data_IF_423712084902
#
_entry.id   IF_423712084902
#
_cell.length_a   1.000
_cell.length_b   1.000
_cell.length_c   1.000
_cell.angle_alpha   90.00
_cell.angle_beta   90.00
_cell.angle_gamma   90.00
#
_symmetry.space_group_name_H-M   'P 1'
#
loop_
_entity.id
_entity.type
_entity.pdbx_description
1 polymer ?
#
# COMPACT_ATOMS: atom_id res chain seq x y z
N UNK A 1 34.31 -6.82 -19.72
CA UNK A 1 35.11 -6.26 -18.10
C UNK A 1 34.17 -5.17 -17.30
N UNK A 2 33.55 -5.45 -16.23
CA UNK A 2 32.42 -5.01 -15.36
C UNK A 2 33.06 -3.23 -15.27
N UNK A 3 32.61 -3.01 -15.64
CA UNK A 3 33.34 -1.56 -15.43
C UNK A 3 32.76 -0.79 -13.74
N UNK A 4 34.27 -0.80 -12.74
CA UNK A 4 34.14 -0.61 -11.73
C UNK A 4 34.63 1.33 -11.10
N UNK A 5 33.45 1.31 -10.36
CA UNK A 5 34.32 3.09 -9.97
C UNK A 5 34.25 3.15 -8.44
N UNK A 6 35.55 3.59 -8.04
CA UNK A 6 35.66 3.69 -6.07
C UNK A 6 35.19 5.18 -6.03
N UNK A 7 34.67 4.96 -5.15
CA UNK A 7 33.86 5.99 -4.26
C UNK A 7 34.88 6.20 -2.81
N UNK A 8 35.30 7.08 -3.15
CA UNK A 8 36.66 7.43 -1.68
C UNK A 8 36.17 7.21 -0.13
N UNK A 9 36.58 6.64 0.70
CA UNK A 9 35.92 6.83 2.20
C UNK A 9 35.77 8.45 2.50
N UNK A 10 34.97 8.71 3.42
CA UNK A 10 34.52 10.02 3.63
C UNK A 10 34.00 9.41 5.10
N UNK A 11 33.76 9.89 6.13
CA UNK A 11 32.63 10.59 7.30
C UNK A 11 31.55 10.88 6.86
N UNK A 12 30.29 10.46 7.47
CA UNK A 12 28.94 11.17 7.28
C UNK A 12 28.84 11.91 8.42
N UNK A 13 27.71 13.05 8.14
CA UNK A 13 27.51 13.77 9.16
C UNK A 13 26.48 13.05 9.54
N UNK A 14 26.33 12.66 10.57
CA UNK A 14 25.25 12.33 11.57
C UNK A 14 24.03 13.58 11.38
N UNK A 15 22.79 13.24 10.94
CA UNK A 15 22.05 13.81 10.49
C UNK A 15 20.92 13.95 11.99
N UNK A 16 20.59 12.98 12.78
CA UNK A 16 19.84 12.82 13.52
C UNK A 16 20.24 11.12 14.86
N UNK A 17 19.16 11.37 15.51
CA UNK A 17 19.45 9.88 16.32
C UNK A 17 18.05 10.01 16.88
N UNK A 18 17.39 8.32 17.65
CA UNK A 18 15.46 8.30 17.09
C UNK A 18 15.95 6.73 18.51
N UNK A 19 14.80 6.79 18.66
CA UNK A 19 14.47 5.49 19.82
C UNK A 19 13.90 4.49 18.79
N UNK A 20 13.38 5.29 17.58
CA UNK A 20 12.81 4.30 16.42
C UNK A 20 12.91 4.78 15.26
N UNK A 21 13.78 4.19 14.40
CA UNK A 21 13.79 4.29 12.79
C UNK A 21 13.00 3.41 12.04
N UNK A 22 12.28 4.21 11.22
CA UNK A 22 11.35 3.46 10.06
C UNK A 22 11.86 4.15 8.78
N UNK A 23 12.13 2.97 8.04
CA UNK A 23 12.51 3.27 6.60
C UNK A 23 11.42 2.81 5.54
N UNK A 24 10.98 3.90 4.48
CA UNK A 24 8.94 3.36 4.01
C UNK A 24 8.27 3.87 5.14
N UNK A 25 7.53 4.81 4.32
CA UNK A 25 6.25 5.23 4.67
C UNK A 25 4.90 4.81 4.24
N UNK A 26 5.03 3.62 3.39
CA UNK A 26 4.15 2.79 2.99
C UNK A 26 2.85 2.61 4.09
N UNK A 27 2.23 1.38 3.39
CA UNK A 27 1.11 0.82 4.21
C UNK A 27 2.01 0.16 5.81
N UNK A 28 2.68 0.15 5.35
CA UNK A 28 3.24 -0.69 6.70
C UNK A 28 3.97 -0.22 7.87
N UNK A 29 5.04 1.21 6.88
CA UNK A 29 5.60 2.16 7.82
C UNK A 29 4.81 3.17 8.48
N UNK A 30 3.95 3.52 7.94
CA UNK A 30 2.82 4.25 8.31
C UNK A 30 2.18 3.85 9.76
N UNK A 31 1.53 2.81 9.53
CA UNK A 31 0.98 1.65 10.51
C UNK A 31 1.83 1.68 11.60
N UNK A 32 3.53 1.20 11.28
CA UNK A 32 4.26 0.75 12.45
C UNK A 32 4.44 2.32 12.89
N UNK A 33 4.62 3.54 12.32
CA UNK A 33 5.23 4.32 12.98
C UNK A 33 3.71 5.12 14.30
N UNK A 34 2.47 5.49 13.88
CA UNK A 34 1.06 5.52 14.09
C UNK A 34 1.32 4.37 15.34
N UNK A 35 1.22 3.24 15.28
CA UNK A 35 1.26 2.21 16.53
C UNK A 35 2.15 2.35 17.56
N UNK A 36 3.41 2.89 16.97
CA UNK A 36 4.42 3.00 18.16
C UNK A 36 4.40 3.92 18.90
N UNK A 37 3.68 4.93 18.03
CA UNK A 37 3.24 6.59 19.00
C UNK A 37 2.32 6.41 19.92
N UNK A 38 1.16 5.53 19.56
CA UNK A 38 -0.15 5.63 20.35
C UNK A 38 0.37 4.40 22.03
N UNK A 39 1.15 3.35 21.29
CA UNK A 39 1.99 2.47 22.46
C UNK A 39 3.40 3.18 23.31
N UNK A 40 3.53 4.60 23.48
CA UNK A 40 4.36 5.21 24.16
C UNK A 40 5.56 5.51 23.80
N UNK A 41 5.86 5.07 22.21
CA UNK A 41 6.87 5.63 21.88
C UNK A 41 7.23 7.26 20.94
N UNK A 42 8.40 8.01 21.85
CA UNK A 42 8.24 9.60 21.60
C UNK A 42 9.23 9.55 21.21
N UNK A 43 10.07 9.08 20.49
CA UNK A 43 11.26 9.44 19.33
C UNK A 43 11.59 8.84 18.18
N UNK A 44 10.31 9.07 17.24
CA UNK A 44 10.23 7.81 16.01
C UNK A 44 10.84 9.11 14.93
N UNK A 45 11.46 8.52 13.88
CA UNK A 45 11.71 9.20 13.08
C UNK A 45 11.42 7.85 11.80
N UNK A 46 9.91 8.40 10.86
CA UNK A 46 9.73 7.82 9.92
C UNK A 46 10.22 8.36 8.46
N UNK A 47 11.00 7.62 7.89
CA UNK A 47 11.66 8.10 6.65
C UNK A 47 10.98 7.79 5.50
N UNK A 48 11.24 8.58 4.18
CA UNK A 48 10.20 7.61 2.94
C UNK A 48 11.30 8.74 1.72
N UNK A 49 10.89 7.69 0.43
CA UNK A 49 11.75 8.46 -0.62
C UNK A 49 10.68 9.39 -1.51
N UNK A 50 9.48 9.40 -1.04
CA UNK A 50 8.45 10.17 -2.06
C UNK A 50 7.98 11.42 -0.31
N UNK A 51 6.93 12.24 -1.44
CA UNK A 51 6.63 13.13 -0.31
C UNK A 51 5.54 13.04 -0.11
N UNK A 52 4.97 11.73 0.40
CA UNK A 52 3.59 11.43 1.27
C UNK A 52 3.83 10.14 1.53
N UNK A 53 3.12 9.75 2.14
CA UNK A 53 2.74 8.61 3.26
C UNK A 53 1.76 7.23 1.78
N UNK A 54 1.80 6.39 2.68
CA UNK A 54 0.80 5.10 1.77
C UNK A 54 1.56 3.84 0.98
N UNK A 55 2.82 4.38 -0.01
CA UNK A 55 3.38 3.77 -1.01
C UNK A 55 2.16 3.04 -1.74
N UNK A 56 1.90 2.11 -2.18
CA UNK A 56 1.12 1.15 -3.16
C UNK A 56 -0.46 1.44 -3.19
N UNK A 57 -0.96 1.68 -1.72
CA UNK A 57 -2.38 2.12 -1.50
C UNK A 57 -2.34 3.81 -1.40
N UNK A 58 -1.41 4.46 -2.22
CA UNK A 58 -1.68 5.93 -2.71
C UNK A 58 -0.93 5.87 -4.02
N UNK A 59 0.52 6.55 -3.77
CA UNK A 59 1.23 6.94 -5.18
C UNK A 59 1.07 5.27 -6.07
N UNK A 60 0.99 4.09 -5.77
CA UNK A 60 0.54 2.75 -6.32
C UNK A 60 -0.81 2.67 -6.83
N UNK A 61 -1.20 3.49 -6.58
CA UNK A 61 -3.09 3.51 -7.06
C UNK A 61 -3.54 1.78 -6.62
N UNK A 62 -3.16 0.89 -5.45
CA UNK A 62 -3.77 0.15 -5.59
C UNK A 62 -4.72 0.38 -4.55
N UNK A 63 -6.01 0.90 -5.39
CA UNK A 63 -7.36 1.23 -4.32
C UNK A 63 -8.58 0.49 -4.36
N UNK A 64 -8.19 -0.80 -4.14
CA UNK A 64 -8.94 -2.00 -3.84
C UNK A 64 -7.96 -3.31 -2.86
N UNK A 65 -8.94 -2.90 -1.66
CA UNK A 65 -8.67 -3.82 -0.73
C UNK A 65 -9.51 -5.07 -0.34
N UNK A 66 -9.47 -6.31 -0.39
CA UNK A 66 -10.27 -7.25 -0.72
C UNK A 66 -10.61 -8.10 0.41
N UNK A 67 -11.67 -9.08 0.91
CA UNK A 67 -11.19 -10.27 1.54
C UNK A 67 -10.66 -9.58 3.40
N UNK A 68 -11.14 -8.41 3.75
CA UNK A 68 -11.39 -8.14 4.93
C UNK A 68 -12.13 -8.66 5.85
N UNK A 69 -12.75 -9.52 5.41
CA UNK A 69 -13.84 -10.12 6.02
C UNK A 69 -14.19 -11.59 5.48
N UNK A 70 -14.41 -12.94 6.87
CA UNK A 70 -15.02 -14.23 6.08
C UNK A 70 -16.36 -13.90 6.69
N UNK A 71 -17.07 -14.19 5.99
CA UNK A 71 -18.64 -13.56 6.17
C UNK A 71 -18.88 -12.30 6.37
N UNK A 72 -19.94 -12.86 7.80
CA UNK A 72 -20.09 -11.96 8.64
C UNK A 72 -18.90 -11.28 9.54
N UNK A 73 -17.77 -11.97 9.83
CA UNK A 73 -17.30 -12.03 10.47
C UNK A 73 -16.02 -11.03 9.84
N UNK A 74 -15.42 -9.56 10.46
CA UNK A 74 -14.50 -8.92 9.85
C UNK A 74 -13.34 -9.31 10.81
N UNK A 75 -12.16 -9.63 10.16
CA UNK A 75 -10.44 -10.07 10.91
C UNK A 75 -9.60 -8.85 10.28
N UNK A 76 -9.61 -8.06 9.42
CA UNK A 76 -8.51 -6.99 8.72
C UNK A 76 -9.34 -5.82 9.89
N UNK A 77 -8.47 -5.28 10.56
CA UNK A 77 -9.29 -4.00 11.60
C UNK A 77 -7.94 -3.43 11.80
N UNK A 78 -8.07 -2.29 12.86
CA UNK A 78 -7.59 -1.39 13.86
C UNK A 78 -7.19 -0.13 12.78
N UNK A 79 -5.66 -0.11 12.45
CA UNK A 79 -5.03 1.23 11.59
C UNK A 79 -6.14 1.25 10.45
N UNK A 80 -6.11 0.29 9.32
CA UNK A 80 -6.44 0.03 8.28
C UNK A 80 -8.10 0.50 8.12
N UNK A 81 -9.10 -0.23 8.90
CA UNK A 81 -10.30 0.51 8.81
C UNK A 81 -10.47 1.96 9.62
N UNK A 82 -9.20 2.09 10.61
CA UNK A 82 -9.66 3.74 10.69
C UNK A 82 -9.47 4.50 9.66
N UNK A 83 -7.91 4.04 8.47
CA UNK A 83 -8.46 5.08 7.20
C UNK A 83 -9.76 5.33 6.87
N UNK A 84 -10.47 3.88 6.18
CA UNK A 84 -11.61 4.21 5.99
C UNK A 84 -12.63 4.99 6.45
N UNK A 85 -12.67 4.59 7.80
CA UNK A 85 -13.39 5.49 8.90
C UNK A 85 -13.51 6.68 8.55
N UNK A 86 -12.10 7.37 8.79
CA UNK A 86 -11.58 8.41 8.73
C UNK A 86 -12.23 9.92 7.08
N UNK A 87 -12.20 8.80 5.69
CA UNK A 87 -12.72 9.33 4.75
C UNK A 87 -14.13 8.96 4.40
N UNK A 88 -15.16 8.63 5.35
CA UNK A 88 -16.56 8.19 4.96
C UNK A 88 -16.74 9.82 4.95
N UNK A 89 -16.40 10.81 5.56
CA UNK A 89 -17.33 12.09 5.37
C UNK A 89 -16.94 12.58 3.92
N UNK A 90 -16.51 12.02 3.09
CA UNK A 90 -15.97 12.59 1.78
C UNK A 90 -17.14 11.60 1.09
N UNK A 91 -18.43 12.12 0.04
CA UNK A 91 -18.92 11.48 -0.61
C UNK A 91 -18.12 10.47 -1.55
N UNK A 92 -18.41 9.45 -1.33
CA UNK A 92 -17.41 8.38 -3.05
C UNK A 92 -16.44 8.52 -2.60
N UNK A 93 -15.61 8.79 -1.27
CA UNK A 93 -14.08 8.25 -1.16
C UNK A 93 -13.97 6.82 -0.70
N UNK A 94 -15.08 6.40 0.00
CA UNK A 94 -14.85 4.92 0.33
C UNK A 94 -16.27 4.50 0.20
N UNK A 95 -15.99 3.26 -0.80
CA UNK A 95 -17.45 2.14 -0.88
C UNK A 95 -16.52 0.98 -0.51
N UNK A 96 -17.94 0.23 -0.04
CA UNK A 96 -17.74 -1.04 -0.12
C UNK A 96 -19.12 -1.80 0.95
N UNK A 97 -19.17 -3.56 1.08
CA UNK A 97 -19.88 -3.80 1.84
C UNK A 97 -19.74 -3.27 3.08
N UNK A 98 -20.14 -2.73 4.45
CA UNK A 98 -19.87 -3.58 5.43
C UNK A 98 -21.23 -3.19 6.43
N UNK A 99 -21.24 -3.71 7.78
CA UNK A 99 -21.99 -3.98 9.05
C UNK A 99 -22.59 -4.92 8.64
N UNK A 100 -24.26 -4.76 8.42
CA UNK A 100 -25.27 -5.82 8.35
C UNK A 100 -25.13 -6.40 6.72
N UNK A 101 -24.53 -5.53 5.86
CA UNK A 101 -24.35 -6.34 4.50
C UNK A 101 -23.31 -7.51 4.33
N UNK A 102 -22.68 -7.34 5.10
CA UNK A 102 -21.36 -8.73 5.32
C UNK A 102 -22.09 -9.87 5.78
N UNK A 103 -21.77 -10.89 4.63
CA UNK A 103 -22.20 -12.31 4.63
C UNK A 103 -23.44 -12.53 4.15
N UNK A 104 -24.10 -11.66 4.11
CA UNK A 104 -25.80 -11.46 3.49
C UNK A 104 -25.66 -12.54 1.90
N UNK A 105 -26.49 -13.33 2.01
CA UNK A 105 -26.87 -13.85 0.31
C UNK A 105 -27.80 -13.84 -0.08
N UNK A 106 -28.50 -12.44 0.09
CA UNK A 106 -29.38 -11.49 -0.88
C UNK A 106 -29.14 -11.16 -2.45
N UNK A 107 -29.79 -11.89 -3.10
CA UNK A 107 -29.29 -11.79 -4.43
C UNK A 107 -29.19 -10.13 -4.96
N UNK A 108 -30.17 -9.65 -4.54
CA UNK A 108 -30.42 -8.03 -4.90
C UNK A 108 -29.00 -7.23 -4.47
N UNK A 109 -28.50 -7.68 -2.92
CA UNK A 109 -27.41 -6.95 -2.43
C UNK A 109 -26.01 -7.33 -2.67
N UNK A 110 -26.03 -8.59 -2.98
CA UNK A 110 -24.92 -9.42 -3.82
C UNK A 110 -24.45 -8.63 -5.29
N UNK A 111 -25.78 -8.45 -5.62
CA UNK A 111 -25.76 -7.55 -7.55
C UNK A 111 -25.38 -6.29 -7.27
N UNK A 112 -26.24 -5.78 -6.01
CA UNK A 112 -25.29 -4.04 -6.07
C UNK A 112 -23.79 -3.70 -6.03
N UNK A 113 -23.21 -5.28 -5.53
CA UNK A 113 -21.59 -5.15 -5.08
C UNK A 113 -21.17 -6.03 -6.17
N UNK A 114 -21.70 -6.76 -7.33
CA UNK A 114 -21.39 -7.48 -8.33
C UNK A 114 -19.59 -7.30 -8.92
N UNK A 115 -19.46 -5.79 -8.95
CA UNK A 115 -17.90 -5.24 -9.48
C UNK A 115 -16.97 -5.91 -8.71
N UNK A 116 -17.27 -5.35 -7.32
CA UNK A 116 -16.60 -6.19 -6.50
C UNK A 116 -16.26 -7.61 -6.01
N UNK A 117 -17.34 -8.33 -6.01
CA UNK A 117 -17.58 -9.71 -5.48
C UNK A 117 -16.96 -10.55 -6.51
N UNK A 118 -17.31 -9.91 -8.07
CA UNK A 118 -16.90 -11.03 -9.16
C UNK A 118 -15.62 -11.31 -9.64
N UNK A 119 -14.63 -10.00 -9.29
CA UNK A 119 -13.13 -9.99 -8.93
C UNK A 119 -12.91 -11.00 -8.41
N UNK A 120 -13.58 -11.36 -7.05
CA UNK A 120 -13.01 -12.30 -6.08
C UNK A 120 -13.44 -13.23 -5.27
N UNK A 121 -14.23 -13.86 -6.30
CA UNK A 121 -15.49 -15.27 -6.16
C UNK A 121 -14.95 -16.47 -6.72
N UNK A 122 -14.36 -16.98 -5.50
CA UNK A 122 -13.70 -18.71 -5.45
C UNK A 122 -14.72 -19.64 -5.67
N UNK A 123 -14.77 -20.08 -6.85
CA UNK A 123 -15.20 -21.34 -7.53
C UNK A 123 -16.52 -21.11 -7.71
N UNK A 124 -16.92 -22.18 -8.71
CA UNK A 124 -18.55 -21.88 -8.48
C UNK A 124 -19.42 -22.54 -7.75
N UNK A 125 -19.08 -23.47 -6.73
CA UNK A 125 -19.59 -24.36 -5.50
C UNK A 125 -19.90 -23.60 -4.45
N UNK A 126 -19.30 -22.28 -4.07
CA UNK A 126 -19.08 -21.42 -2.98
C UNK A 126 -20.50 -20.50 -2.77
N UNK A 127 -21.59 -20.62 -2.22
CA UNK A 127 -22.79 -19.60 -2.08
C UNK A 127 -22.04 -18.18 -2.00
N UNK A 128 -23.15 -17.03 -2.89
CA UNK A 128 -22.31 -15.97 -2.88
C UNK A 128 -22.66 -15.38 -2.09
N UNK A 129 -21.44 -15.09 -1.32
CA UNK A 129 -22.15 -14.18 -0.03
C UNK A 129 -21.14 -12.78 0.01
N UNK A 130 -21.84 -11.48 0.63
CA UNK A 130 -20.91 -10.40 0.58
C UNK A 130 -19.70 -10.61 2.02
N UNK A 131 -18.50 -9.88 1.19
CA UNK A 131 -17.69 -9.92 2.00
C UNK A 131 -17.23 -8.43 2.42
N UNK A 132 -16.68 -7.80 3.23
CA UNK A 132 -15.82 -6.96 3.58
C UNK A 132 -14.64 -6.89 2.54
N UNK A 133 -14.87 -5.96 1.90
CA UNK A 133 -13.73 -5.59 0.40
C UNK A 133 -14.28 -3.72 0.31
N UNK A 134 -13.05 -3.11 -0.14
CA UNK A 134 -13.09 -1.51 0.20
C UNK A 134 -12.22 -1.10 -1.42
N UNK A 135 -13.08 -0.35 -2.35
CA UNK A 135 -12.29 0.90 -2.66
C UNK A 135 -12.40 2.23 -2.22
N UNK A 136 -11.48 2.95 -2.27
CA UNK A 136 -11.13 4.46 -2.07
C UNK A 136 -10.45 5.09 -2.77
N UNK A 137 -10.89 6.27 -2.48
CA UNK A 137 -9.82 7.55 -3.06
C UNK A 137 -8.49 7.65 -2.64
N UNK A 138 -7.64 7.45 -3.59
CA UNK A 138 -5.64 7.04 -2.94
C UNK A 138 -5.62 9.15 -2.64
N UNK A 139 -5.97 9.73 -3.29
CA UNK A 139 -5.52 11.09 -2.98
C UNK A 139 -6.44 11.47 -1.45
N UNK A 140 -7.32 11.20 -1.09
CA UNK A 140 -8.09 11.50 -0.02
C UNK A 140 -7.17 10.56 1.07
N UNK A 141 -6.61 9.38 1.12
CA UNK A 141 -6.26 8.42 1.55
C UNK A 141 -4.69 9.25 1.86
N UNK A 142 -3.99 10.03 1.11
CA UNK A 142 -2.78 10.51 1.45
C UNK A 142 -2.90 11.50 2.66
N UNK A 143 -4.34 12.80 2.40
CA UNK A 143 -4.64 13.73 3.14
C UNK A 143 -4.97 12.97 4.62
N UNK A 144 -5.24 11.98 5.02
CA UNK A 144 -5.74 11.14 6.53
C UNK A 144 -4.88 10.64 6.69
N UNK A 145 -3.47 10.19 6.01
CA UNK A 145 -2.27 9.52 6.40
C UNK A 145 -1.29 11.03 7.01
N UNK A 146 -1.45 11.78 6.69
CA UNK A 146 -0.69 13.16 6.88
C UNK A 146 -1.42 13.67 8.07
N UNK A 147 -2.43 13.54 8.11
CA UNK A 147 -3.76 14.30 9.42
C UNK A 147 -2.91 13.41 10.67
N UNK A 148 -2.94 12.27 10.15
CA UNK A 148 -2.89 11.14 11.59
C UNK A 148 -1.44 11.11 12.20
N UNK A 149 -0.37 11.35 10.86
CA UNK A 149 1.01 11.81 11.28
C UNK A 149 1.29 13.45 12.22
N UNK A 150 0.32 13.57 11.75
CA UNK A 150 0.08 15.44 12.12
C UNK A 150 -0.38 15.25 13.76
N UNK A 151 -1.37 14.32 13.98
CA UNK A 151 -1.85 14.02 15.79
C UNK A 151 -0.99 13.61 16.20
N UNK A 152 0.15 12.56 16.02
CA UNK A 152 1.26 12.31 16.79
C UNK A 152 2.69 13.12 16.38
N UNK A 153 2.37 14.08 16.22
CA UNK A 153 3.78 15.07 15.47
C UNK A 153 4.44 15.05 16.55
N UNK A 154 4.17 14.97 17.98
CA UNK A 154 4.85 14.92 19.35
C UNK A 154 6.19 13.96 19.49
N UNK A 155 5.34 12.86 18.86
CA UNK A 155 6.93 11.74 18.95
C UNK A 155 6.92 11.33 17.52
N UNK A 156 6.44 11.44 16.34
CA UNK A 156 7.17 11.35 15.25
C UNK A 156 7.44 12.14 14.19
N UNK A 157 8.96 12.50 13.91
CA UNK A 157 9.36 13.42 13.17
C UNK A 157 9.14 12.49 11.49
N UNK A 158 8.96 13.25 10.92
CA UNK A 158 8.72 12.59 9.19
C UNK A 158 9.57 13.12 8.17
N UNK A 159 10.38 12.64 7.66
CA UNK A 159 11.19 12.82 7.18
C UNK A 159 11.30 12.27 5.43
N UNK A 160 10.55 12.83 4.56
CA UNK A 160 10.10 12.77 3.23
C UNK A 160 11.30 13.03 2.29
N UNK A 161 11.44 12.47 1.09
CA UNK A 161 12.42 12.75 0.14
C UNK A 161 13.47 12.30 0.21
N UNK A 162 13.76 11.33 1.34
CA UNK A 162 15.08 10.66 1.71
C UNK A 162 14.99 8.98 1.71
N UNK A 163 15.74 8.81 1.10
CA UNK A 163 16.06 6.78 0.81
C UNK A 163 17.29 6.41 1.42
N UNK A 164 16.64 5.43 2.35
CA UNK A 164 17.44 4.60 3.17
C UNK A 164 18.57 3.77 2.26
N UNK A 165 19.77 3.75 2.37
CA UNK A 165 20.70 3.11 1.14
C UNK A 165 21.22 1.94 2.01
N UNK A 166 21.92 1.91 3.18
CA UNK A 166 22.35 0.71 3.70
C UNK A 166 22.44 0.64 5.31
N UNK A 167 22.23 -0.21 6.12
CA UNK A 167 22.36 -0.35 7.50
C UNK A 167 23.74 -0.15 8.48
N UNK A 168 23.79 0.73 9.58
CA UNK A 168 24.68 0.88 10.25
C UNK A 168 25.04 -0.32 11.17
N UNK A 169 25.67 -1.30 11.02
CA UNK A 169 26.31 -2.48 11.33
C UNK A 169 27.44 -2.02 13.10
N UNK A 170 27.32 -2.92 13.96
CA UNK A 170 27.72 -3.30 15.13
C UNK A 170 27.89 -4.43 15.52
N UNK A 171 28.57 -5.37 14.79
CA UNK A 171 28.38 -7.08 14.97
C UNK A 171 27.01 -7.59 14.05
N UNK A 172 26.37 -7.98 14.83
CA UNK A 172 25.27 -8.53 14.46
C UNK A 172 23.92 -7.85 13.92
N UNK A 173 24.08 -5.90 15.26
CA UNK A 173 23.02 -5.37 16.01
C UNK A 173 23.17 -4.27 14.58
N UNK A 174 21.82 -3.58 14.34
CA UNK A 174 21.49 -2.52 13.38
C UNK A 174 21.55 -1.34 14.45
N UNK A 175 22.30 -0.67 13.83
CA UNK A 175 22.60 0.72 14.95
C UNK A 175 21.73 1.77 14.58
N UNK A 176 21.35 1.70 13.08
CA UNK A 176 20.89 2.80 12.22
C UNK A 176 21.39 2.93 10.67
N UNK A 177 20.64 3.80 9.85
CA UNK A 177 20.83 3.83 8.67
C UNK A 177 21.30 4.23 7.78
N UNK A 178 21.87 4.64 7.23
CA UNK A 178 22.71 5.51 5.90
C UNK A 178 21.54 5.80 4.89
N UNK A 179 21.58 7.22 4.78
CA UNK A 179 20.31 7.72 3.85
C UNK A 179 20.84 8.90 2.86
N UNK A 180 20.43 9.01 1.71
CA UNK A 180 20.44 9.97 1.03
C UNK A 180 18.90 10.73 0.57
N UNK A 181 19.57 12.25 0.71
CA UNK A 181 18.37 13.72 0.45
C UNK A 181 18.94 14.18 -0.63
N UNK A 182 18.64 15.59 -0.31
CA UNK A 182 18.95 16.41 -1.79
C UNK A 182 19.89 16.97 -1.28
N UNK A 183 20.21 16.91 0.33
CA UNK A 183 21.46 17.15 0.95
C UNK A 183 22.90 16.55 1.15
N UNK A 184 22.69 15.80 0.21
CA UNK A 184 23.31 14.30 0.22
C UNK A 184 23.32 13.33 1.15
N UNK A 185 24.62 12.23 1.12
CA UNK A 185 24.59 11.27 1.99
C UNK A 185 25.08 11.79 3.41
N UNK A 186 24.10 11.00 4.47
CA UNK A 186 23.92 11.58 5.88
C UNK A 186 23.89 9.81 6.40
N UNK A 187 23.60 10.06 8.08
CA UNK A 187 23.50 8.83 8.86
C UNK A 187 22.31 9.32 9.90
N UNK A 188 21.64 8.47 10.51
CA UNK A 188 20.53 8.10 11.33
C UNK A 188 20.93 7.03 12.28
N UNK A 189 20.90 7.32 13.54
CA UNK A 189 21.50 6.09 14.74
C UNK A 189 20.29 6.33 15.47
N UNK A 190 19.85 4.73 15.57
CA UNK A 190 18.35 4.38 16.23
C UNK A 190 18.57 2.93 17.05
N UNK A 191 17.92 2.69 18.06
CA UNK A 191 18.02 2.01 18.76
C UNK A 191 17.15 0.74 18.96
N UNK A 192 16.43 1.03 17.79
CA UNK A 192 15.57 0.08 16.93
C UNK A 192 15.68 0.61 15.65
N UNK A 193 15.28 0.06 14.41
CA UNK A 193 14.99 -0.32 12.37
C UNK A 193 14.15 -0.87 12.45
N UNK A 194 13.31 -0.49 11.72
CA UNK A 194 12.03 -1.25 11.23
C UNK A 194 12.10 -0.83 9.44
N UNK A 195 12.79 -1.86 8.88
CA UNK A 195 12.29 -2.03 7.64
C UNK A 195 10.93 -2.10 6.71
N UNK A 196 10.21 -1.08 6.12
CA UNK A 196 9.19 -1.07 5.70
C UNK A 196 9.09 -0.54 4.35
N UNK A 197 10.30 -0.61 4.11
CA UNK A 197 10.41 0.04 1.99
C UNK A 197 9.65 -0.94 1.09
N UNK A 198 9.52 -2.05 1.28
CA UNK A 198 8.57 -3.11 0.36
C UNK A 198 9.23 -4.37 0.08
N UNK A 199 10.47 -3.84 -0.45
CA UNK A 199 11.87 -4.78 -1.16
C UNK A 199 13.07 -5.31 -0.25
N UNK A 200 13.00 -4.94 1.15
CA UNK A 200 13.85 -5.30 1.80
C UNK A 200 15.34 -4.51 1.98
N UNK A 201 15.48 -3.41 1.39
CA UNK A 201 16.23 -2.28 0.73
C UNK A 201 17.29 -2.70 2.19
N UNK A 202 17.17 -2.40 3.19
CA UNK A 202 17.80 -2.67 4.45
C UNK A 202 18.07 -3.65 5.14
N UNK A 203 17.17 -4.34 5.34
CA UNK A 203 17.45 -5.52 6.16
C UNK A 203 18.74 -6.85 5.04
N UNK A 204 18.04 -6.95 3.87
CA UNK A 204 18.82 -7.42 3.07
C UNK A 204 20.52 -7.57 3.01
N UNK A 205 20.78 -6.74 3.46
CA UNK A 205 22.57 -6.03 3.58
C UNK A 205 23.04 -5.78 4.73
N UNK A 206 22.15 -6.40 5.68
CA UNK A 206 22.19 -7.15 7.21
C UNK A 206 23.28 -8.66 7.49
N UNK A 207 23.17 -9.33 6.72
CA UNK A 207 23.58 -10.27 6.68
C UNK A 207 22.58 -11.67 7.35
N UNK A 208 21.50 -10.86 7.25
CA UNK A 208 19.90 -11.81 8.07
C UNK A 208 19.88 -13.00 6.78
N UNK A 209 19.36 -14.22 7.24
CA UNK A 209 18.34 -15.18 5.87
C UNK A 209 17.63 -14.43 5.54
N UNK A 210 17.76 -14.61 4.34
CA UNK A 210 15.99 -14.34 4.00
C UNK A 210 15.80 -15.49 2.74
N UNK A 211 14.49 -15.87 2.26
CA UNK A 211 14.23 -16.40 1.27
C UNK A 211 13.87 -14.95 0.07
N UNK A 212 14.36 -14.91 -1.22
CA UNK A 212 14.31 -14.28 -2.17
C UNK A 212 13.35 -15.13 -3.22
N UNK A 213 12.15 -14.07 -3.45
CA UNK A 213 11.54 -14.38 -4.75
C UNK A 213 11.75 -14.09 -6.33
N UNK A 214 13.02 -13.54 -6.11
CA UNK A 214 13.58 -13.57 -7.19
C UNK A 214 13.66 -14.32 -8.48
N UNK A 215 13.15 -15.82 -8.27
CA UNK A 215 13.20 -16.52 -9.86
C UNK A 215 11.70 -16.54 -9.93
N UNK A 216 11.80 -16.05 -11.75
CA UNK A 216 10.70 -16.40 -12.05
C UNK A 216 9.72 -17.41 -12.06
N UNK A 217 10.20 -18.12 -11.78
CA UNK A 217 9.42 -19.35 -11.06
C UNK A 217 8.51 -19.77 -10.13
N UNK A 218 9.46 -18.75 -8.98
CA UNK A 218 8.41 -18.79 -7.83
C UNK A 218 7.85 -17.29 -7.68
N UNK A 219 7.26 -16.37 -8.64
CA UNK A 219 7.16 -15.29 -8.49
C UNK A 219 5.21 -15.41 -8.62
N UNK A 220 4.49 -15.31 -7.68
CA UNK A 220 3.53 -15.64 -7.61
C UNK A 220 1.99 -14.21 -8.44
N UNK A 221 2.88 -13.57 -8.36
CA UNK A 221 1.89 -12.15 -8.97
C UNK A 221 2.62 -11.59 -9.88
N UNK A 222 1.58 -10.66 -10.61
CA UNK A 222 2.18 -10.56 -11.80
C UNK A 222 2.75 -8.79 -11.77
N UNK A 223 2.96 -8.22 -13.05
CA UNK A 223 3.22 -6.48 -12.19
C UNK A 223 2.20 -5.97 -12.86
N UNK A 224 2.20 -4.95 -12.34
CA UNK A 224 0.23 -4.10 -12.74
C UNK A 224 0.87 -2.90 -13.29
N UNK A 225 -0.01 -2.66 -14.28
CA UNK A 225 0.15 -0.85 -14.51
C UNK A 225 -1.02 -0.12 -14.25
N UNK A 226 -1.06 0.67 -13.32
CA UNK A 226 -2.36 1.58 -12.82
C UNK A 226 -2.29 2.70 -13.31
N UNK A 227 -3.71 3.00 -13.67
CA UNK A 227 -3.71 4.44 -14.25
C UNK A 227 -5.26 4.73 -14.22
N UNK A 228 -5.62 6.11 -13.67
CA UNK A 228 -6.65 6.81 -14.24
C UNK A 228 -7.08 7.86 -15.54
N UNK A 229 -8.65 7.36 -15.85
CA UNK A 229 -9.06 7.72 -16.54
C UNK A 229 -9.59 8.73 -16.21
N UNK A 230 -10.15 10.36 -17.05
CA UNK A 230 -11.23 11.04 -16.42
C UNK A 230 -12.29 11.43 -17.73
N UNK A 231 -12.94 12.53 -17.53
CA UNK A 231 -13.82 12.81 -19.29
C UNK A 231 -14.76 11.47 -19.34
N UNK A 232 -14.68 10.39 -18.60
CA UNK A 232 -16.05 9.66 -19.48
C UNK A 232 -17.76 9.97 -18.74
N UNK A 233 -18.69 10.11 -19.36
CA UNK A 233 -19.58 9.53 -19.45
C UNK A 233 -20.34 8.43 -18.82
N UNK A 234 -20.53 8.30 -17.97
CA UNK A 234 -21.06 7.17 -17.34
C UNK A 234 -22.30 6.56 -17.62
N UNK A 235 -23.26 7.31 -17.62
CA UNK A 235 -24.32 7.57 -18.04
C UNK A 235 -24.59 6.85 -19.43
N UNK A 236 -23.86 7.57 -20.58
CA UNK A 236 -23.63 6.19 -21.92
C UNK A 236 -22.48 5.63 -22.10
N UNK A 237 -22.23 5.62 -20.99
CA UNK A 237 -21.12 4.07 -20.71
C UNK A 237 -22.19 2.87 -20.72
N UNK A 238 -22.76 3.24 -19.45
CA UNK A 238 -23.99 1.96 -18.85
C UNK A 238 -24.89 2.06 -20.13
N UNK A 239 -25.39 3.07 -20.65
CA UNK A 239 -26.44 2.70 -22.11
C UNK A 239 -25.48 2.22 -22.94
N UNK A 240 -24.41 2.51 -23.38
CA UNK A 240 -24.09 1.84 -24.36
C UNK A 240 -23.61 0.36 -24.03
N UNK A 241 -23.18 -0.32 -22.59
CA UNK A 241 -23.21 -1.51 -22.40
C UNK A 241 -24.59 -2.03 -22.05
N UNK A 242 -25.35 -1.84 -21.99
CA UNK A 242 -26.61 -2.25 -21.97
C UNK A 242 -27.28 -2.31 -23.23
N UNK A 243 -27.09 -1.69 -24.62
CA UNK A 243 -27.68 -2.13 -25.11
C UNK A 243 -26.72 -2.60 -26.47
N UNK A 244 -25.71 -2.53 -26.27
CA UNK A 244 -24.53 -3.57 -27.23
C UNK A 244 -23.87 -4.42 -26.07
N UNK A 245 -24.39 -6.07 -25.60
CA UNK A 245 -23.65 -6.32 -24.65
C UNK A 245 -22.69 -7.21 -25.61
N UNK A 246 -22.84 -7.77 -26.44
CA UNK A 246 -21.94 -8.55 -27.67
C UNK A 246 -20.88 -7.15 -27.84
N UNK A 247 -20.76 -6.38 -28.01
CA UNK A 247 -19.85 -5.49 -28.21
C UNK A 247 -18.80 -5.39 -27.22
N UNK A 248 -19.78 -5.08 -26.40
CA UNK A 248 -18.87 -5.11 -24.67
C UNK A 248 -18.55 -5.79 -24.22
N UNK A 249 -18.45 -7.03 -25.02
CA UNK A 249 -17.74 -8.45 -24.34
C UNK A 249 -17.05 -8.85 -25.06
N UNK A 250 -16.96 -8.25 -26.49
CA UNK A 250 -15.98 -8.52 -27.57
C UNK A 250 -14.49 -7.61 -26.89
N UNK A 251 -14.87 -6.05 -26.37
CA UNK A 251 -14.13 -5.31 -25.86
C UNK A 251 -13.36 -5.73 -24.39
N UNK A 252 -13.94 -6.74 -24.08
CA UNK A 252 -13.20 -7.47 -22.88
C UNK A 252 -12.68 -8.77 -23.13
N UNK A 253 -12.65 -9.02 -23.86
CA UNK A 253 -12.36 -9.92 -24.63
C UNK A 253 -11.15 -10.05 -25.28
N UNK A 254 -11.18 -8.33 -26.10
CA UNK A 254 -10.08 -7.94 -26.84
C UNK A 254 -8.76 -7.62 -25.22
N UNK A 255 -9.13 -7.18 -24.95
CA UNK A 255 -8.41 -5.99 -23.50
C UNK A 255 -7.76 -7.73 -23.01
N UNK A 256 -7.73 -8.60 -22.58
CA UNK A 256 -7.38 -10.15 -22.47
C UNK A 256 -6.73 -10.91 -22.89
N UNK A 257 -6.83 -10.78 -24.41
CA UNK A 257 -5.74 -10.95 -25.09
C UNK A 257 -4.81 -10.41 -25.73
N UNK A 258 -4.66 -9.59 -25.00
CA UNK A 258 -3.27 -8.92 -25.06
C UNK A 258 -2.27 -9.48 -23.88
N UNK A 259 -1.25 -10.39 -24.15
CA UNK A 259 -0.23 -11.16 -23.50
C UNK A 259 -0.17 -10.45 -22.01
N UNK A 260 -0.60 -11.29 -21.13
CA UNK A 260 -0.15 -10.79 -19.65
C UNK A 260 -1.12 -9.79 -18.96
N UNK A 261 -2.18 -9.37 -20.25
CA UNK A 261 -2.97 -7.99 -19.30
C UNK A 261 -4.37 -8.46 -18.52
N UNK A 262 -4.87 -8.23 -17.70
CA UNK A 262 -5.83 -8.48 -17.18
C UNK A 262 -6.29 -7.23 -16.65
N UNK A 263 -7.71 -6.78 -17.62
CA UNK A 263 -8.53 -5.58 -16.93
C UNK A 263 -9.60 -5.83 -15.71
N UNK A 264 -9.07 -5.37 -15.08
CA UNK A 264 -10.22 -5.33 -13.96
C UNK A 264 -11.26 -4.03 -14.18
N UNK A 265 -12.87 -3.72 -14.51
CA UNK A 265 -13.38 -2.49 -14.65
C UNK A 265 -13.44 -2.58 -13.06
N UNK A 266 -13.18 -1.14 -12.73
CA UNK A 266 -13.57 -0.69 -11.38
C UNK A 266 -15.09 -0.17 -11.43
N UNK A 267 -15.89 0.03 -10.44
CA UNK A 267 -17.07 0.86 -10.73
C UNK A 267 -17.38 1.57 -10.47
#
# INVERSE_FOLDING_TARGET
MDKQYYEEARWLKVYDESELLIIGSGAAGHSAAIAAARAGCRDIILMDRYGYSGGDVTGGYVIMVPDLSWYDKQFVKGLQEEWFQRMKHIPGAVRGPEGAQMGSTDPLLCDSWKAIHDCWSRGEDSPHRLVRSVYFEPNQLKIELDKMLLEERQSIRVLYHSTGVCPIMEGNTVKGVVFESKEGRQAIFAKAVIDATGDGDIFSQTGAPFASLADAETRSSTTALVWRIAGINWDLFEEWKRTRPEAFAALRGSISKVAGFRAMPLP
#
